data_IF_246962734778
#
_entry.id   IF_246962734778
#
_cell.length_a   1.000
_cell.length_b   1.000
_cell.length_c   1.000
_cell.angle_alpha   90.00
_cell.angle_beta   90.00
_cell.angle_gamma   90.00
#
_symmetry.space_group_name_H-M   'P 1'
#
loop_
_entity.id
_entity.type
_entity.pdbx_description
1 polymer ?
#
# COMPACT_ATOMS: atom_id res chain seq x y z
N UNK A 1 28.31 33.90 -16.96
CA UNK A 1 26.65 33.91 -17.09
C UNK A 1 26.30 32.92 -16.67
N UNK A 2 25.37 32.99 -15.41
CA UNK A 2 24.59 31.98 -15.04
C UNK A 2 23.05 32.26 -15.71
N UNK A 3 22.36 32.05 -15.69
CA UNK A 3 21.04 32.15 -16.27
C UNK A 3 20.10 31.91 -15.24
N UNK A 4 19.74 32.92 -14.52
CA UNK A 4 18.28 31.72 -13.62
C UNK A 4 17.32 31.69 -14.34
N UNK A 5 17.08 29.78 -13.97
CA UNK A 5 16.06 29.38 -14.42
C UNK A 5 14.42 29.91 -13.60
N UNK A 6 13.63 30.96 -14.30
CA UNK A 6 12.73 32.13 -13.88
C UNK A 6 11.48 30.74 -13.22
N UNK A 7 10.81 30.75 -12.24
CA UNK A 7 9.81 29.89 -11.89
C UNK A 7 8.38 30.43 -11.81
N UNK A 8 7.89 29.81 -12.76
CA UNK A 8 6.34 30.56 -12.62
C UNK A 8 5.86 30.24 -11.49
N UNK A 9 5.70 31.40 -11.05
CA UNK A 9 4.51 31.69 -9.79
C UNK A 9 3.34 31.92 -10.40
N UNK A 10 1.97 30.97 -9.94
CA UNK A 10 0.54 30.82 -10.08
C UNK A 10 0.27 29.99 -9.43
N UNK A 11 0.06 30.56 -8.13
CA UNK A 11 -1.15 30.14 -7.37
C UNK A 11 -2.55 30.90 -8.12
N UNK A 12 -3.61 29.96 -9.08
CA UNK A 12 -4.70 30.30 -9.26
C UNK A 12 -5.95 29.55 -8.27
N UNK A 13 -6.29 30.31 -7.45
CA UNK A 13 -7.64 29.90 -6.82
C UNK A 13 -8.66 28.55 -7.77
N UNK A 14 -9.28 27.62 -7.22
CA UNK A 14 -10.60 27.11 -7.60
C UNK A 14 -10.06 25.36 -8.19
N UNK A 15 -9.80 24.76 -7.56
CA UNK A 15 -10.04 22.96 -7.95
C UNK A 15 -10.15 22.39 -6.71
N UNK A 16 -11.31 21.58 -6.60
CA UNK A 16 -11.99 20.98 -5.39
C UNK A 16 -10.54 19.94 -5.05
N UNK A 17 -10.05 20.11 -3.68
CA UNK A 17 -8.80 18.79 -3.25
C UNK A 17 -9.79 17.80 -2.80
N UNK A 18 -8.94 16.55 -3.66
CA UNK A 18 -9.55 15.66 -3.65
C UNK A 18 -9.29 14.77 -2.28
N UNK A 19 -10.50 14.20 -1.97
CA UNK A 19 -10.39 13.86 -0.09
C UNK A 19 -9.17 13.40 0.20
N UNK A 20 -8.32 12.60 -0.96
CA UNK A 20 -7.32 11.32 -0.21
C UNK A 20 -6.07 12.35 0.63
N UNK A 21 -5.70 13.07 0.23
CA UNK A 21 -4.34 14.31 0.94
C UNK A 21 -4.58 14.12 2.38
N UNK A 22 -5.57 14.24 3.45
CA UNK A 22 -5.80 15.31 4.66
C UNK A 22 -5.81 14.17 5.64
N UNK A 23 -6.22 13.19 5.61
CA UNK A 23 -6.57 12.06 6.77
C UNK A 23 -5.39 11.19 6.80
N UNK A 24 -3.96 11.52 7.24
CA UNK A 24 -3.10 10.57 8.57
C UNK A 24 -2.67 11.30 9.17
N UNK A 25 -3.44 11.92 10.22
CA UNK A 25 -3.64 12.36 11.34
C UNK A 25 -4.60 11.51 12.08
N UNK A 26 -4.13 10.48 12.71
CA UNK A 26 -4.41 9.98 14.73
C UNK A 26 -4.00 9.16 15.24
N UNK A 27 -3.03 9.64 16.04
CA UNK A 27 -2.77 8.67 17.26
C UNK A 27 -4.15 7.78 17.51
N UNK A 28 -3.71 7.11 18.11
CA UNK A 28 -4.48 6.04 19.76
C UNK A 28 -3.55 5.35 19.92
N UNK A 29 -2.48 5.60 20.83
CA UNK A 29 -1.83 4.92 22.08
C UNK A 29 -3.00 4.46 22.92
N UNK A 30 -2.65 3.36 23.69
CA UNK A 30 -3.58 2.86 24.58
C UNK A 30 -4.28 2.22 24.70
N UNK A 31 -4.81 1.24 25.21
CA UNK A 31 -5.58 0.30 26.09
C UNK A 31 -4.71 -0.46 26.68
N UNK A 32 -3.69 -0.75 27.77
CA UNK A 32 -3.31 -1.59 28.67
C UNK A 32 -4.38 -2.59 29.68
N UNK A 33 -4.59 -3.13 30.04
CA UNK A 33 -4.91 -3.91 31.32
C UNK A 33 -6.65 -3.98 31.05
N UNK A 34 -6.95 -5.32 31.43
CA UNK A 34 -7.71 -5.67 32.04
C UNK A 34 -7.46 -7.65 32.30
N UNK A 35 -6.82 -8.44 33.43
CA UNK A 35 -7.12 -9.37 33.80
C UNK A 35 -7.81 -10.35 34.71
N UNK A 36 -8.75 -11.35 33.78
CA UNK A 36 -9.19 -12.44 34.34
C UNK A 36 -8.81 -13.63 34.26
N UNK A 37 -8.20 -14.29 35.49
CA UNK A 37 -7.83 -15.44 36.17
C UNK A 37 -9.44 -16.49 35.65
N UNK A 38 -9.25 -17.29 35.67
CA UNK A 38 -10.71 -18.83 35.86
C UNK A 38 -10.14 -19.91 35.40
N UNK A 39 -9.05 -20.10 36.37
CA UNK A 39 -9.97 -21.79 36.32
C UNK A 39 -9.70 -23.03 36.10
N UNK A 40 -9.04 -24.11 36.10
CA UNK A 40 -8.68 -25.05 35.79
C UNK A 40 -10.20 -25.89 35.70
N UNK A 41 -10.19 -26.59 34.38
CA UNK A 41 -11.00 -27.95 34.32
C UNK A 41 -10.40 -28.44 33.67
N UNK A 42 -9.94 -29.55 34.50
CA UNK A 42 -9.34 -30.71 33.74
C UNK A 42 -10.30 -31.50 32.72
N UNK A 43 -9.49 -32.16 31.41
CA UNK A 43 -9.92 -33.08 30.52
C UNK A 43 -9.24 -34.25 30.53
N UNK A 44 -10.28 -35.25 30.52
CA UNK A 44 -10.09 -36.71 30.64
C UNK A 44 -9.19 -37.17 29.26
N UNK A 45 -8.47 -38.04 29.53
CA UNK A 45 -7.58 -38.78 28.08
C UNK A 45 -8.81 -39.77 27.07
N UNK A 46 -8.04 -39.40 26.48
CA UNK A 46 -8.83 -40.16 24.92
C UNK A 46 -7.41 -41.06 24.09
N UNK A 47 -7.71 -42.46 23.92
CA UNK A 47 -6.35 -42.84 23.31
C UNK A 47 -6.44 -42.21 21.83
N UNK A 48 -4.63 -42.44 21.67
CA UNK A 48 -4.22 -42.85 20.33
C UNK A 48 -4.69 -43.34 19.56
N UNK A 49 -5.42 -42.54 17.84
CA UNK A 49 -5.38 -42.99 16.82
C UNK A 49 -4.41 -42.28 16.25
N UNK A 50 -3.86 -43.24 15.34
CA UNK A 50 -2.52 -43.33 14.32
C UNK A 50 -3.18 -42.68 12.73
N UNK A 51 -3.62 -41.43 12.34
CA UNK A 51 -3.34 -41.25 11.39
C UNK A 51 -2.24 -40.44 10.83
N UNK A 52 -1.81 -41.15 10.10
CA UNK A 52 -0.12 -40.24 9.34
C UNK A 52 -0.82 -38.81 8.22
N UNK A 53 -0.52 -38.01 8.52
CA UNK A 53 -0.91 -37.11 7.89
C UNK A 53 0.42 -36.14 7.49
N UNK A 54 1.26 -36.20 6.29
CA UNK A 54 2.69 -35.64 6.37
C UNK A 54 2.70 -33.90 6.21
N UNK A 55 4.09 -33.67 6.23
CA UNK A 55 4.00 -32.02 5.89
C UNK A 55 3.79 -31.37 6.76
N UNK A 56 4.62 -30.81 7.51
CA UNK A 56 5.22 -30.08 8.51
C UNK A 56 6.12 -29.06 7.25
N UNK A 57 5.20 -28.45 6.59
CA UNK A 57 5.66 -27.24 5.76
C UNK A 57 6.04 -26.52 6.40
N UNK A 58 7.16 -26.12 6.77
CA UNK A 58 7.45 -24.38 7.28
C UNK A 58 6.59 -23.54 7.32
N UNK A 59 6.18 -22.73 7.12
CA UNK A 59 5.28 -21.42 7.16
C UNK A 59 6.11 -20.93 5.93
N UNK A 60 5.63 -20.78 4.41
CA UNK A 60 6.48 -20.20 3.52
C UNK A 60 5.87 -18.68 3.68
N UNK A 61 6.38 -17.69 4.91
CA UNK A 61 6.43 -16.28 4.70
C UNK A 61 5.00 -15.63 3.92
N UNK A 62 3.97 -15.47 4.97
CA UNK A 62 2.56 -14.99 4.52
C UNK A 62 2.79 -13.42 3.54
N UNK A 63 4.14 -13.16 2.94
CA UNK A 63 4.57 -11.59 2.50
C UNK A 63 4.20 -11.45 1.06
N UNK A 64 3.91 -13.10 0.44
CA UNK A 64 3.86 -12.96 -1.03
C UNK A 64 2.68 -13.48 -1.45
N UNK A 65 1.49 -13.58 -0.89
CA UNK A 65 0.17 -14.23 -1.40
C UNK A 65 -0.18 -13.22 -2.35
N UNK A 66 -0.35 -13.80 -3.14
CA UNK A 66 -1.26 -12.94 -4.59
C UNK A 66 -2.59 -12.52 -4.52
N UNK A 67 -3.12 -11.66 -4.49
CA UNK A 67 -4.38 -10.78 -4.09
C UNK A 67 -5.54 -11.88 -5.61
N UNK A 68 -6.09 -12.17 -5.28
CA UNK A 68 -7.66 -12.53 -5.69
C UNK A 68 -8.68 -11.33 -6.09
N UNK A 69 -9.67 -11.69 -7.15
CA UNK A 69 -10.31 -10.78 -7.75
C UNK A 69 -11.72 -10.49 -6.42
N UNK A 70 -11.89 -11.84 -5.59
CA UNK A 70 -13.00 -11.29 -4.98
C UNK A 70 -12.08 -10.92 -3.32
N UNK A 71 -11.14 -10.78 -3.30
CA UNK A 71 -10.52 -10.15 -2.49
C UNK A 71 -10.43 -8.34 -2.28
N UNK A 72 -10.15 -8.03 -3.71
CA UNK A 72 -10.46 -7.41 -4.73
C UNK A 72 -11.66 -6.69 -4.12
N UNK A 73 -12.72 -6.92 -4.36
CA UNK A 73 -13.86 -6.64 -4.63
C UNK A 73 -14.48 -5.97 -3.15
N UNK A 74 -13.82 -7.48 -2.27
CA UNK A 74 -13.95 -6.63 -0.67
C UNK A 74 -13.49 -5.38 -0.36
N UNK A 75 -12.39 -5.42 -0.95
CA UNK A 75 -11.96 -4.59 -0.48
C UNK A 75 -12.74 -3.16 -0.95
N UNK A 76 -12.93 -2.68 -2.28
CA UNK A 76 -13.71 -1.79 -2.45
C UNK A 76 -15.00 -1.75 -2.06
N UNK A 77 -15.81 -2.88 -1.99
CA UNK A 77 -16.93 -2.72 -1.88
C UNK A 77 -16.51 -2.19 -0.11
N UNK A 78 -16.13 -2.48 0.58
CA UNK A 78 -15.82 -1.95 1.62
C UNK A 78 -15.40 -0.62 2.09
N UNK A 79 -14.41 0.22 1.10
CA UNK A 79 -13.89 1.26 1.17
C UNK A 79 -15.27 2.23 0.48
N UNK A 80 -15.91 1.79 -0.35
CA UNK A 80 -17.56 2.50 -1.01
C UNK A 80 -18.84 2.58 0.08
N UNK A 81 -18.21 1.61 0.66
CA UNK A 81 -19.20 1.71 2.46
C UNK A 81 -18.65 2.40 3.35
N UNK A 82 -17.16 2.48 3.65
CA UNK A 82 -16.99 3.28 5.16
C UNK A 82 -15.80 4.01 4.77
N UNK A 83 -15.43 4.53 3.92
CA UNK A 83 -14.37 5.08 3.46
C UNK A 83 -13.08 4.57 3.67
N UNK A 84 -11.89 4.84 2.99
CA UNK A 84 -10.76 4.30 2.92
C UNK A 84 -10.07 4.78 4.56
N UNK A 85 -10.72 3.99 5.47
CA UNK A 85 -10.00 4.19 6.63
C UNK A 85 -10.42 2.19 7.56
N UNK A 86 -10.09 2.22 8.81
CA UNK A 86 -10.14 1.12 9.60
C UNK A 86 -10.13 0.39 8.91
N UNK A 87 -9.03 0.02 8.34
CA UNK A 87 -8.36 -1.08 7.66
C UNK A 87 -8.23 -2.72 8.21
N UNK A 88 -8.18 -2.47 9.74
CA UNK A 88 -7.93 -3.67 10.25
C UNK A 88 -9.53 -4.20 10.11
N UNK A 89 -10.99 -3.52 10.40
CA UNK A 89 -12.10 -4.01 10.23
C UNK A 89 -12.12 -4.61 8.87
N UNK A 90 -11.73 -4.13 7.63
CA UNK A 90 -11.56 -4.43 5.97
C UNK A 90 -10.70 -5.71 6.44
N UNK A 91 -9.77 -5.90 6.79
CA UNK A 91 -9.07 -7.06 7.01
C UNK A 91 -9.43 -7.91 7.49
N UNK A 92 -10.16 -8.31 8.44
CA UNK A 92 -10.92 -9.25 8.80
C UNK A 92 -12.36 -9.96 8.05
N UNK A 93 -12.44 -9.20 7.17
CA UNK A 93 -12.95 -9.85 5.96
C UNK A 93 -12.56 -10.79 4.90
N UNK A 94 -11.32 -10.43 4.95
CA UNK A 94 -10.18 -11.49 4.21
C UNK A 94 -9.37 -12.22 4.63
N UNK A 95 -9.49 -13.26 4.84
CA UNK A 95 -8.31 -14.31 5.51
C UNK A 95 -7.53 -14.32 4.81
N UNK A 96 -6.51 -14.67 5.85
CA UNK A 96 -4.99 -14.37 5.65
C UNK A 96 -4.47 -12.95 4.98
N UNK A 97 -5.24 -11.86 5.41
CA UNK A 97 -5.04 -10.49 4.80
C UNK A 97 -4.54 -10.21 6.23
N UNK A 98 -4.40 -9.02 6.42
CA UNK A 98 -3.45 -7.78 7.78
C UNK A 98 -4.10 -6.55 7.01
N UNK A 99 -4.59 -5.43 8.00
CA UNK A 99 -4.72 -4.44 7.49
C UNK A 99 -4.03 -3.22 6.76
N UNK A 100 -2.51 -3.37 6.86
CA UNK A 100 -1.48 -2.83 6.18
C UNK A 100 -1.26 -3.24 5.17
N UNK A 101 -1.72 -4.33 4.66
CA UNK A 101 -1.61 -4.75 3.21
C UNK A 101 -2.75 -4.37 2.53
N UNK A 102 -4.08 -4.65 3.51
CA UNK A 102 -4.96 -4.07 2.55
C UNK A 102 -4.87 -2.81 2.07
N UNK A 103 -4.56 -1.84 3.12
CA UNK A 103 -4.29 -0.73 2.71
C UNK A 103 -3.32 -0.26 1.71
N UNK A 104 -2.09 -1.31 1.73
CA UNK A 104 -1.28 -1.07 0.34
C UNK A 104 -1.83 -1.22 -0.25
N UNK A 105 -2.89 -2.43 -1.06
CA UNK A 105 -3.36 -3.19 -2.40
C UNK A 105 -4.63 -1.68 -2.79
N UNK A 106 -5.60 -1.38 -1.59
CA UNK A 106 -6.07 0.02 -2.11
C UNK A 106 -5.00 1.42 -2.78
N UNK A 107 -4.58 1.72 -1.48
CA UNK A 107 -3.57 2.91 -2.22
C UNK A 107 -2.51 2.80 -3.40
N UNK A 108 -2.10 1.58 -3.96
CA UNK A 108 -1.13 1.60 -4.71
C UNK A 108 -1.72 0.56 -6.26
N UNK A 109 -2.88 -0.10 -6.26
CA UNK A 109 -3.71 -0.93 -6.85
C UNK A 109 -5.57 0.02 -7.07
N UNK A 110 -5.79 -0.35 -6.15
CA UNK A 110 -7.80 -0.06 -6.51
C UNK A 110 -7.84 1.37 -6.09
N UNK A 111 -7.18 2.25 -5.81
CA UNK A 111 -8.01 3.52 -5.95
C UNK A 111 -8.18 4.35 -6.91
N UNK A 112 -9.51 4.72 -7.40
CA UNK A 112 -9.29 4.83 -8.62
C UNK A 112 -8.76 6.14 -9.19
N UNK A 113 -8.38 7.20 -8.09
CA UNK A 113 -7.43 8.30 -8.82
C UNK A 113 -5.89 7.81 -9.39
N UNK A 114 -5.73 6.36 -9.34
CA UNK A 114 -4.59 6.24 -9.62
C UNK A 114 -4.78 5.88 -11.14
N UNK A 115 -3.87 6.40 -11.70
CA UNK A 115 -3.71 6.53 -13.25
C UNK A 115 -3.04 5.14 -13.48
N UNK A 116 -3.60 4.50 -14.76
CA UNK A 116 -3.51 3.30 -14.92
C UNK A 116 -2.68 3.57 -16.64
N UNK A 117 -2.70 4.80 -17.18
CA UNK A 117 -1.96 4.82 -18.24
C UNK A 117 -0.17 4.63 -18.21
N UNK A 118 -0.08 4.43 -19.74
CA UNK A 118 1.18 4.26 -19.81
C UNK A 118 1.93 5.30 -19.65
N UNK A 119 3.64 5.07 -18.96
CA UNK A 119 4.32 6.27 -19.23
C UNK A 119 4.89 6.58 -20.50
N UNK A 120 4.70 8.27 -20.35
CA UNK A 120 5.00 9.35 -21.61
C UNK A 120 6.74 9.24 -21.46
N UNK A 121 7.52 9.12 -22.81
CA UNK A 121 8.84 10.07 -22.73
C UNK A 121 9.20 10.59 -22.19
N UNK A 122 8.39 12.28 -22.06
CA UNK A 122 8.73 12.83 -21.12
C UNK A 122 8.20 12.88 -19.70
N UNK A 123 7.46 11.68 -19.05
CA UNK A 123 7.37 11.33 -17.71
C UNK A 123 8.78 10.40 -17.45
N UNK A 124 9.31 9.71 -18.51
CA UNK A 124 10.45 8.94 -18.46
C UNK A 124 11.70 9.90 -17.83
N UNK A 125 11.38 11.05 -18.96
CA UNK A 125 13.08 12.09 -18.83
C UNK A 125 12.96 12.49 -17.48
N UNK A 126 11.59 12.91 -17.21
CA UNK A 126 11.79 13.85 -16.08
C UNK A 126 12.06 13.00 -14.47
N UNK A 127 11.17 11.53 -14.79
CA UNK A 127 11.58 10.55 -13.80
C UNK A 127 13.23 10.27 -12.95
N UNK A 128 13.77 10.18 -14.65
CA UNK A 128 15.16 10.16 -14.62
C UNK A 128 15.55 11.50 -13.57
N UNK A 129 15.47 12.83 -14.31
CA UNK A 129 15.95 13.96 -14.00
C UNK A 129 15.92 13.98 -12.37
N UNK A 130 14.60 13.68 -12.00
CA UNK A 130 13.84 14.29 -10.41
C UNK A 130 14.83 12.95 -9.53
N UNK A 131 15.12 12.01 -10.35
CA UNK A 131 15.97 10.66 -9.38
C UNK A 131 17.38 10.94 -9.26
N UNK A 132 17.61 11.65 -10.56
CA UNK A 132 19.25 12.06 -10.04
C UNK A 132 19.41 13.39 -8.98
N UNK A 133 18.71 13.89 -8.44
CA UNK A 133 18.42 15.25 -7.93
C UNK A 133 18.31 14.76 -6.57
N UNK A 134 17.16 14.07 -6.45
CA UNK A 134 16.20 13.90 -4.59
C UNK A 134 16.97 12.19 -4.50
N UNK A 135 17.48 11.51 -5.20
CA UNK A 135 17.36 10.02 -4.78
C UNK A 135 16.28 9.41 -4.97
N UNK A 136 16.18 7.95 -3.97
CA UNK A 136 15.17 7.51 -3.69
C UNK A 136 13.52 7.72 -3.10
N UNK A 137 13.85 8.90 -3.13
CA UNK A 137 12.42 9.60 -2.53
C UNK A 137 11.08 10.09 -3.35
N UNK A 138 10.53 9.02 -3.69
CA UNK A 138 9.42 8.19 -4.87
C UNK A 138 8.13 9.06 -4.49
N UNK A 139 7.67 8.90 -2.73
CA UNK A 139 6.87 9.99 -3.08
C UNK A 139 6.70 11.47 -3.35
N UNK A 140 7.93 11.91 -3.43
CA UNK A 140 8.37 13.40 -3.91
C UNK A 140 8.36 13.19 -5.36
N UNK A 141 8.82 12.42 -5.77
CA UNK A 141 9.46 12.31 -7.44
C UNK A 141 7.98 12.15 -7.79
N UNK A 142 7.25 11.25 -7.28
CA UNK A 142 5.67 11.01 -7.83
C UNK A 142 4.66 12.13 -7.76
N UNK A 143 4.60 13.05 -6.87
CA UNK A 143 3.99 14.73 -6.94
C UNK A 143 4.58 15.10 -7.54
N UNK A 144 5.88 15.40 -8.36
CA UNK A 144 6.72 16.02 -9.30
C UNK A 144 6.27 16.04 -10.58
N UNK A 145 6.28 14.52 -10.67
CA UNK A 145 6.47 14.27 -12.33
C UNK A 145 4.50 14.23 -12.49
N UNK A 146 3.69 14.77 -11.94
CA UNK A 146 2.34 15.34 -12.85
C UNK A 146 1.80 14.19 -13.25
N UNK A 147 0.74 13.52 -12.87
CA UNK A 147 -0.04 12.12 -12.62
C UNK A 147 -0.15 12.05 -11.57
N UNK A 148 -1.50 11.44 -11.31
CA UNK A 148 -1.79 10.28 -9.73
C UNK A 148 -1.35 8.85 -9.72
N UNK A 149 -0.07 9.10 -10.07
CA UNK A 149 0.74 7.44 -10.13
C UNK A 149 0.90 7.10 -8.54
N UNK A 150 0.56 6.09 -8.42
CA UNK A 150 1.09 5.26 -6.96
C UNK A 150 2.53 5.46 -6.95
N UNK A 151 3.37 5.16 -5.83
CA UNK A 151 4.83 5.66 -5.85
C UNK A 151 5.62 4.06 -5.77
N UNK A 152 4.98 3.24 -6.21
CA UNK A 152 5.08 1.79 -6.53
C UNK A 152 5.37 1.79 -8.36
N UNK A 153 4.73 2.43 -9.13
CA UNK A 153 4.87 2.53 -10.47
C UNK A 153 5.91 3.71 -10.81
N UNK A 154 5.82 4.73 -10.11
CA UNK A 154 7.22 5.21 -9.86
C UNK A 154 8.58 4.33 -10.18
N UNK A 155 8.73 4.15 -8.95
CA UNK A 155 9.54 3.00 -8.58
C UNK A 155 9.86 1.90 -9.50
N UNK A 156 8.85 1.52 -10.04
CA UNK A 156 8.84 -0.26 -10.94
C UNK A 156 9.51 0.44 -12.06
N UNK A 157 9.06 1.64 -12.48
CA UNK A 157 9.03 2.38 -13.99
C UNK A 157 10.93 2.78 -13.98
N UNK A 158 11.35 3.42 -12.78
CA UNK A 158 12.78 3.69 -12.78
C UNK A 158 13.79 2.49 -12.64
N UNK A 159 13.01 1.10 -12.23
CA UNK A 159 14.23 0.46 -12.24
C UNK A 159 14.03 -0.32 -14.00
N UNK A 160 13.38 -0.23 -14.37
CA UNK A 160 12.46 -0.72 -16.11
C UNK A 160 13.60 0.18 -17.03
N UNK A 161 13.69 1.67 -16.45
CA UNK A 161 14.66 2.46 -17.28
C UNK A 161 15.71 1.99 -16.96
N UNK A 162 16.11 1.72 -15.67
CA UNK A 162 17.52 1.57 -15.56
C UNK A 162 18.29 0.28 -15.98
N UNK A 163 17.81 -0.69 -15.82
CA UNK A 163 17.99 -2.09 -16.82
C UNK A 163 17.82 -1.69 -18.15
N UNK A 164 17.58 -0.96 -18.72
CA UNK A 164 17.46 -0.66 -20.59
C UNK A 164 19.11 0.39 -20.35
N UNK A 165 18.98 1.42 -19.30
CA UNK A 165 20.57 1.93 -19.56
C UNK A 165 21.42 1.29 -19.07
N UNK A 166 21.40 0.27 -18.63
CA UNK A 166 22.93 -0.54 -18.21
C UNK A 166 23.62 0.94 -17.74
N UNK A 167 23.45 0.97 -16.58
CA UNK A 167 23.68 1.24 -14.79
C UNK A 167 23.64 0.80 -14.49
#
# INVERSE_FOLDING_TARGET
>A
MAQMLNMPSRFGSSGRIPICHLLCSNDESDISSTGLLESELTVPTVPSLTHDLGNTGSPKSESRKRWMPWEDEIVVTMVQKQGPRKWNQIAEKIPGRNGNQVRLRWTLYLCPDISKEKFTPEQDARLLALQSVYGNNWKLIGAMIGANRSINDIKNRYHALSRKRNL
#
